data_IF_833907041147
#
_entry.id   IF_833907041147
#
_cell.length_a   1.000
_cell.length_b   1.000
_cell.length_c   1.000
_cell.angle_alpha   90.00
_cell.angle_beta   90.00
_cell.angle_gamma   90.00
#
_symmetry.space_group_name_H-M   'P 1'
#
loop_
_entity.id
_entity.type
_entity.pdbx_description
1 polymer ?
#
# COMPACT_ATOMS: atom_id res chain seq x y z
N UNK A 1 6.11 13.64 7.89
CA UNK A 1 6.56 14.62 7.42
C UNK A 1 7.01 14.00 5.33
N UNK A 2 7.01 14.66 3.88
CA UNK A 2 7.10 13.91 3.29
C UNK A 2 8.38 14.83 2.50
N UNK A 3 9.19 14.71 1.99
CA UNK A 3 10.07 15.15 1.26
C UNK A 3 9.94 15.02 -0.09
N UNK A 4 9.52 14.05 -0.86
CA UNK A 4 9.69 13.80 -2.20
C UNK A 4 8.35 13.16 -2.44
N UNK A 5 7.62 13.77 -3.70
CA UNK A 5 6.50 12.79 -4.58
C UNK A 5 7.65 11.83 -5.10
N UNK A 6 6.31 10.81 -5.01
CA UNK A 6 6.76 9.31 -5.86
C UNK A 6 5.97 9.17 -7.42
N UNK A 7 6.25 8.43 -8.41
CA UNK A 7 6.03 8.09 -9.48
C UNK A 7 5.10 7.42 -8.82
N UNK A 8 4.17 6.78 -9.90
CA UNK A 8 2.87 5.79 -9.41
C UNK A 8 3.35 5.31 -10.28
N UNK A 9 3.16 3.42 -9.29
CA UNK A 9 3.57 2.64 -9.97
C UNK A 9 2.88 2.46 -11.25
N UNK A 10 3.42 1.97 -12.29
CA UNK A 10 2.53 1.53 -13.92
C UNK A 10 1.83 0.17 -13.46
N UNK A 11 1.53 -0.29 -12.56
CA UNK A 11 0.38 -1.83 -12.28
C UNK A 11 -0.87 -1.40 -12.84
N UNK A 12 -1.91 -2.27 -12.89
CA UNK A 12 -2.85 -2.38 -13.37
C UNK A 12 -3.43 -3.43 -11.76
N UNK A 13 -3.90 -3.04 -10.57
CA UNK A 13 -4.46 -3.62 -9.51
C UNK A 13 -5.22 -4.26 -9.37
N UNK A 14 -6.19 -3.94 -10.30
CA UNK A 14 -8.04 -5.21 -10.58
C UNK A 14 -6.76 -5.93 -11.42
N UNK A 15 -5.89 -6.31 -12.46
CA UNK A 15 -5.59 -7.39 -13.20
C UNK A 15 -4.68 -8.08 -12.37
N UNK A 16 -3.46 -7.11 -11.06
CA UNK A 16 -2.98 -8.36 -10.25
C UNK A 16 -3.80 -8.92 -9.34
N UNK A 17 -5.16 -8.31 -8.77
CA UNK A 17 -5.62 -9.07 -8.12
C UNK A 17 -6.26 -10.35 -8.84
N UNK A 18 -6.36 -10.25 -10.01
CA UNK A 18 -7.39 -11.46 -11.16
C UNK A 18 -6.19 -12.46 -11.14
N UNK A 19 -5.21 -12.14 -11.35
CA UNK A 19 -3.62 -13.59 -11.26
C UNK A 19 -3.32 -13.94 -10.33
N UNK A 20 -3.50 -13.05 -9.23
CA UNK A 20 -3.59 -13.75 -7.52
C UNK A 20 -4.60 -14.62 -7.47
N UNK A 21 -5.63 -14.58 -7.55
CA UNK A 21 -7.13 -15.40 -7.98
C UNK A 21 -6.42 -16.24 -8.64
N UNK A 22 -6.43 -16.32 -9.66
CA UNK A 22 -6.00 -17.55 -10.88
C UNK A 22 -5.11 -18.59 -10.38
N UNK A 23 -3.87 -17.46 -9.79
CA UNK A 23 -2.69 -18.63 -9.46
C UNK A 23 -2.69 -19.47 -8.38
N UNK A 24 -3.57 -19.07 -7.54
CA UNK A 24 -3.93 -19.86 -6.17
C UNK A 24 -5.55 -20.93 -6.47
N UNK A 25 -5.89 -21.34 -6.98
CA UNK A 25 -7.15 -21.94 -7.67
C UNK A 25 -6.62 -23.31 -7.23
N UNK A 26 -5.75 -23.79 -6.31
CA UNK A 26 -5.24 -25.38 -5.57
C UNK A 26 -4.58 -24.75 -4.26
N UNK A 27 -4.50 -23.26 -4.04
CA UNK A 27 -4.51 -23.07 -2.49
C UNK A 27 -5.51 -23.55 -1.99
N UNK A 28 -5.44 -23.30 -0.32
CA UNK A 28 -6.01 -23.65 0.95
C UNK A 28 -7.19 -22.56 1.17
N UNK A 29 -6.85 -21.09 0.38
CA UNK A 29 -7.60 -19.77 0.36
C UNK A 29 -8.17 -19.96 -0.85
N UNK A 30 -8.31 -21.08 -1.99
CA UNK A 30 -8.54 -20.66 -3.28
C UNK A 30 -10.19 -20.10 -3.33
N UNK A 31 -10.82 -20.96 -2.94
CA UNK A 31 -12.59 -20.57 -2.69
C UNK A 31 -12.56 -19.42 -1.89
N UNK A 32 -12.42 -19.03 -0.97
CA UNK A 32 -12.25 -17.80 -0.11
C UNK A 32 -11.90 -16.49 -1.20
N UNK A 33 -11.12 -16.48 -2.26
CA UNK A 33 -10.38 -15.35 -2.59
C UNK A 33 -11.25 -15.61 -3.59
N UNK A 34 -11.85 -16.20 -4.67
CA UNK A 34 -13.15 -16.66 -5.55
C UNK A 34 -14.64 -16.06 -4.91
N UNK A 35 -14.82 -16.23 -3.75
CA UNK A 35 -16.02 -15.93 -3.02
C UNK A 35 -16.20 -14.07 -2.84
N UNK A 36 -14.72 -13.78 -2.48
CA UNK A 36 -14.99 -12.07 -2.12
C UNK A 36 -14.07 -11.28 -3.50
N UNK A 37 -14.13 -11.82 -4.42
CA UNK A 37 -12.97 -11.08 -5.67
C UNK A 37 -13.67 -10.03 -5.99
N UNK A 38 -15.49 -10.35 -6.13
CA UNK A 38 -16.27 -8.68 -6.28
C UNK A 38 -15.79 -7.69 -5.39
N UNK A 39 -15.85 -7.73 -4.53
CA UNK A 39 -15.72 -7.09 -2.66
C UNK A 39 -14.56 -6.40 -3.41
N UNK A 40 -13.34 -7.31 -3.11
CA UNK A 40 -11.93 -7.17 -3.23
C UNK A 40 -11.39 -6.13 -4.68
N UNK A 41 -12.43 -6.38 -5.56
CA UNK A 41 -11.93 -5.49 -6.98
C UNK A 41 -12.74 -4.11 -6.84
N UNK A 42 -13.96 -4.21 -5.98
CA UNK A 42 -14.54 -2.65 -5.25
C UNK A 42 -13.95 -2.00 -4.81
N UNK A 43 -12.97 -2.82 -3.75
CA UNK A 43 -12.34 -1.44 -2.78
C UNK A 43 -11.20 -0.99 -3.17
N UNK A 44 -10.79 -1.79 -4.01
CA UNK A 44 -9.35 -1.58 -4.96
C UNK A 44 -10.15 -0.27 -5.84
N UNK A 45 -11.01 -0.34 -6.77
CA UNK A 45 -11.50 1.10 -7.10
C UNK A 45 -12.06 2.41 -6.88
N UNK A 46 -12.63 1.94 -5.14
CA UNK A 46 -12.52 3.19 -4.18
C UNK A 46 -11.13 3.38 -3.93
N UNK A 47 -10.15 2.83 -3.68
CA UNK A 47 -8.79 3.36 -3.39
C UNK A 47 -8.68 4.23 -3.99
N UNK A 48 -8.64 3.74 -5.13
CA UNK A 48 -7.96 4.51 -6.50
C UNK A 48 -8.62 5.34 -6.99
N UNK A 49 -10.25 5.74 -7.17
CA UNK A 49 -10.89 7.09 -7.21
C UNK A 49 -11.19 7.92 -6.38
N UNK A 50 -10.38 7.67 -4.74
CA UNK A 50 -10.03 8.35 -3.55
C UNK A 50 -8.76 8.71 -3.18
N UNK A 51 -7.97 8.22 -4.30
CA UNK A 51 -6.45 7.90 -3.95
C UNK A 51 -6.15 7.91 -2.50
N UNK A 52 -6.58 7.17 -1.95
CA UNK A 52 -5.96 6.48 -1.04
C UNK A 52 -6.48 7.26 0.52
N UNK A 53 -7.43 8.48 0.04
CA UNK A 53 -7.71 9.19 1.24
C UNK A 53 -8.15 8.89 2.13
N UNK A 54 -7.41 8.85 3.78
CA UNK A 54 -7.77 7.90 4.73
C UNK A 54 -9.00 8.58 5.16
N UNK A 55 -9.64 9.78 5.03
CA UNK A 55 -11.22 10.31 6.14
C UNK A 55 -11.64 9.93 4.59
N UNK A 56 -11.66 9.26 3.91
CA UNK A 56 -13.23 8.99 3.49
C UNK A 56 -13.20 7.20 2.85
N UNK A 57 -11.38 6.68 2.50
CA UNK A 57 -11.47 5.12 2.60
C UNK A 57 -11.41 4.82 3.95
N UNK A 58 -12.88 4.54 4.21
CA UNK A 58 -13.35 3.25 5.49
C UNK A 58 -12.50 1.93 5.74
N UNK A 59 -12.70 1.98 6.54
CA UNK A 59 -11.63 0.31 7.18
C UNK A 59 -12.54 -0.54 6.76
N UNK A 60 -11.55 -1.55 6.54
CA UNK A 60 -12.48 -2.62 5.76
C UNK A 60 -13.54 -3.41 6.57
N UNK A 61 -14.59 -4.02 5.71
CA UNK A 61 -15.29 -4.83 6.61
C UNK A 61 -14.99 -6.14 6.95
N UNK A 62 -13.63 -6.65 6.49
CA UNK A 62 -13.32 -7.51 7.10
C UNK A 62 -12.50 -7.35 8.56
N UNK A 63 -13.44 -7.85 9.17
CA UNK A 63 -13.02 -7.91 10.53
C UNK A 63 -12.21 -9.47 11.12
N UNK A 64 -12.56 -10.26 11.17
CA UNK A 64 -12.39 -11.14 11.30
C UNK A 64 -10.80 -11.74 11.44
N UNK A 65 -9.96 -11.71 12.10
CA UNK A 65 -8.52 -11.97 11.74
C UNK A 65 -7.94 -13.38 11.19
N UNK A 66 -8.81 -13.98 11.29
CA UNK A 66 -8.26 -15.25 10.22
C UNK A 66 -8.65 -14.88 8.90
N UNK A 67 -9.59 -13.93 8.69
CA UNK A 67 -9.89 -13.80 7.17
C UNK A 67 -8.82 -12.53 7.13
N UNK A 68 -8.88 -11.45 7.68
CA UNK A 68 -7.38 -10.81 7.36
C UNK A 68 -6.12 -11.12 6.91
N UNK A 69 -5.82 -11.91 8.29
CA UNK A 69 -4.28 -12.53 7.75
C UNK A 69 -4.20 -13.85 6.19
N UNK A 70 -5.77 -13.80 6.03
CA UNK A 70 -5.15 -14.24 4.32
C UNK A 70 -4.59 -13.43 3.07
N UNK A 71 -4.77 -12.09 3.65
CA UNK A 71 -4.82 -10.85 2.81
C UNK A 71 -3.67 -10.78 3.35
N UNK A 72 -2.99 -10.26 4.31
CA UNK A 72 -1.84 -10.01 5.28
C UNK A 72 -0.68 -11.46 4.46
N UNK A 73 -1.09 -12.30 4.55
CA UNK A 73 0.05 -12.94 4.27
C UNK A 73 0.46 -13.17 2.74
N UNK A 74 -0.42 -12.82 1.73
CA UNK A 74 -0.18 -12.38 0.36
C UNK A 74 1.00 -11.57 -0.12
N UNK A 75 0.88 -10.35 1.00
CA UNK A 75 2.54 -9.45 1.22
C UNK A 75 3.48 -10.33 2.19
N UNK A 76 3.18 -10.66 3.15
CA UNK A 76 4.22 -11.16 3.82
C UNK A 76 5.01 -12.26 3.90
N UNK A 77 3.99 -12.97 3.19
CA UNK A 77 4.59 -14.39 2.84
C UNK A 77 4.05 -15.12 1.08
N UNK A 78 4.43 -14.21 0.43
CA UNK A 78 4.16 -14.72 -0.86
C UNK A 78 5.29 -15.79 -1.22
N UNK A 79 4.65 -16.69 -2.07
CA UNK A 79 5.16 -18.05 -2.38
C UNK A 79 6.08 -17.45 -3.62
N UNK A 80 7.35 -18.12 -3.56
CA UNK A 80 8.18 -17.57 -4.55
C UNK A 80 8.11 -17.89 -5.71
N UNK A 81 8.52 -16.43 -6.60
CA UNK A 81 7.56 -16.55 -7.97
C UNK A 81 6.50 -16.40 -8.51
N UNK A 82 5.93 -16.14 -7.59
CA UNK A 82 4.41 -15.80 -7.47
C UNK A 82 4.51 -14.59 -8.06
N UNK A 83 3.03 -14.10 -8.86
CA UNK A 83 2.98 -12.70 -9.43
C UNK A 83 3.22 -11.57 -8.20
N UNK A 84 2.41 -11.92 -6.98
CA UNK A 84 2.77 -10.68 -6.34
C UNK A 84 4.03 -10.77 -5.59
N UNK A 85 4.86 -12.05 -5.34
CA UNK A 85 6.11 -11.49 -5.10
C UNK A 85 6.96 -11.09 -5.77
N UNK A 86 7.13 -11.28 -7.36
CA UNK A 86 7.21 -10.60 -8.63
C UNK A 86 7.14 -8.86 -8.41
N UNK A 87 5.78 -8.54 -8.02
CA UNK A 87 5.38 -6.81 -7.51
C UNK A 87 6.18 -6.21 -6.50
N UNK A 88 6.00 -7.34 -5.35
CA UNK A 88 6.49 -6.54 -4.25
C UNK A 88 8.06 -6.83 -4.18
N UNK A 89 9.21 -7.47 -5.13
CA UNK A 89 10.33 -7.40 -5.01
C UNK A 89 10.73 -6.31 -6.25
N UNK A 90 9.95 -6.21 -7.40
CA UNK A 90 9.68 -4.70 -8.40
C UNK A 90 9.87 -3.48 -7.33
N UNK A 91 8.86 -3.48 -6.69
CA UNK A 91 8.78 -2.08 -5.63
C UNK A 91 9.72 -1.90 -4.64
N UNK A 92 10.47 -3.15 -4.41
CA UNK A 92 11.58 -3.24 -3.24
C UNK A 92 13.15 -2.56 -4.18
N UNK A 93 12.93 -2.82 -5.06
CA UNK A 93 14.05 -2.96 -6.01
C UNK A 93 14.49 -1.15 -6.48
N UNK A 94 12.85 0.11 -6.01
CA UNK A 94 13.38 0.79 -6.35
C UNK A 94 14.34 1.82 -6.87
N UNK A 95 14.59 2.63 -7.91
CA UNK A 95 16.00 3.05 -7.54
C UNK A 95 16.17 4.32 -6.89
N UNK A 96 15.61 4.71 -5.92
CA UNK A 96 15.47 5.59 -4.85
C UNK A 96 16.85 5.65 -4.03
N UNK A 97 17.40 6.78 -4.19
CA UNK A 97 18.88 7.19 -3.43
C UNK A 97 18.37 7.72 -2.03
N UNK A 98 17.31 8.18 -1.86
CA UNK A 98 16.66 8.74 0.07
C UNK A 98 15.49 8.05 0.12
N UNK A 99 14.92 8.12 1.42
CA UNK A 99 13.51 7.72 1.93
C UNK A 99 12.54 8.65 1.40
N UNK A 100 11.87 8.88 0.72
CA UNK A 100 10.70 9.50 0.36
C UNK A 100 10.02 10.67 1.55
N UNK A 101 10.23 9.54 2.28
CA UNK A 101 9.73 10.61 4.18
C UNK A 101 10.48 11.82 4.68
N UNK A 102 11.64 11.00 5.24
CA UNK A 102 12.51 11.78 5.69
C UNK A 102 13.86 12.84 5.03
N UNK A 103 13.81 12.06 3.61
CA UNK A 103 15.25 12.47 2.84
C UNK A 103 16.49 12.11 3.13
N UNK A 104 16.50 11.14 4.06
CA UNK A 104 17.79 10.54 4.91
C UNK A 104 18.01 9.51 3.48
N UNK A 105 19.84 9.75 3.01
CA UNK A 105 20.67 9.22 2.62
C UNK A 105 20.41 7.51 2.53
N UNK A 106 20.52 6.61 1.33
CA UNK A 106 20.31 5.65 1.31
C UNK A 106 19.13 4.61 0.82
N UNK A 107 19.19 3.61 0.32
CA UNK A 107 18.31 2.91 -0.89
C UNK A 107 16.79 2.94 0.29
N UNK A 108 15.88 2.96 0.64
CA UNK A 108 14.86 2.72 1.42
C UNK A 108 14.29 0.87 0.88
N UNK A 109 14.91 0.25 2.56
CA UNK A 109 14.52 -1.17 1.92
C UNK A 109 13.67 -1.96 2.44
N UNK A 110 12.47 -0.74 2.77
CA UNK A 110 11.05 -1.33 3.71
C UNK A 110 9.72 -0.68 2.34
N UNK A 111 8.97 -1.49 2.33
CA UNK A 111 7.64 -0.74 1.74
C UNK A 111 6.53 -0.61 2.54
N UNK A 112 6.20 0.50 3.29
CA UNK A 112 5.21 1.02 4.14
C UNK A 112 3.85 0.89 3.49
N UNK A 113 2.73 0.73 4.51
CA UNK A 113 1.16 0.42 4.27
C UNK A 113 0.62 1.97 4.44
N UNK A 114 0.42 2.74 3.16
CA UNK A 114 -0.38 3.72 3.51
C UNK A 114 -1.52 4.15 4.33
N UNK A 115 -2.13 3.10 3.77
CA UNK A 115 -3.46 2.51 4.73
C UNK A 115 -3.26 1.33 5.26
N UNK A 116 -3.28 1.46 6.83
CA UNK A 116 -2.54 0.30 7.50
C UNK A 116 -3.04 -1.10 7.10
N UNK A 117 -2.62 -2.06 6.77
CA UNK A 117 -2.90 -3.42 6.27
C UNK A 117 -3.88 -4.43 7.64
N UNK A 118 -3.47 -3.68 8.68
CA UNK A 118 -4.48 -3.84 9.85
C UNK A 118 -6.02 -3.83 9.87
N UNK A 119 -5.81 -2.14 9.40
CA UNK A 119 -7.99 -2.06 9.11
C UNK A 119 -8.09 -1.97 8.09
N UNK A 120 -6.99 -2.11 6.82
CA UNK A 120 -7.46 -2.13 5.12
C UNK A 120 -6.91 -3.59 4.48
N UNK A 121 -6.96 -5.04 5.34
CA UNK A 121 -6.36 -5.98 4.78
C UNK A 121 -5.90 -6.18 3.00
N UNK A 122 -7.59 -5.81 2.58
CA UNK A 122 -7.54 -5.71 1.13
C UNK A 122 -6.50 -4.92 0.15
N UNK A 123 -6.28 -4.18 1.08
CA UNK A 123 -4.90 -2.91 0.49
C UNK A 123 -3.27 -3.68 0.83
N UNK A 124 -3.41 -5.14 0.96
CA UNK A 124 -2.58 -4.97 1.72
C UNK A 124 -1.25 -5.74 0.31
N UNK A 125 -1.64 -5.79 -0.95
CA UNK A 125 -0.81 -6.08 -1.69
C UNK A 125 -1.49 -5.01 -2.81
N UNK A 126 -2.01 -4.13 -3.11
CA UNK A 126 -2.10 -2.61 -3.75
C UNK A 126 -1.31 -1.81 -3.92
N UNK A 127 -0.37 -1.85 -5.11
CA UNK A 127 0.80 -1.44 -5.26
C UNK A 127 0.76 0.22 -5.16
N UNK A 128 -0.54 0.98 -5.55
CA UNK A 128 -0.17 2.40 -5.10
C UNK A 128 -0.49 2.41 -3.38
N UNK A 129 -0.94 1.28 -2.92
CA UNK A 129 -0.53 1.27 -1.42
C UNK A 129 0.74 1.04 -0.53
N UNK A 130 1.43 0.63 -1.11
CA UNK A 130 3.14 0.21 -1.40
C UNK A 130 4.06 1.59 -1.71
N UNK A 131 4.68 1.91 -0.72
CA UNK A 131 5.64 3.11 -0.74
C UNK A 131 6.61 2.53 -0.53
N UNK A 132 7.95 3.10 -1.11
CA UNK A 132 9.45 2.74 -0.30
C UNK A 132 9.48 3.94 0.85
N UNK A 133 9.84 3.15 1.80
CA UNK A 133 10.16 4.17 3.02
C UNK A 133 11.71 2.96 4.09
N UNK A 134 12.22 3.68 4.21
CA UNK A 134 13.12 3.90 5.83
C UNK A 134 12.62 2.63 6.38
N UNK A 135 13.14 1.89 7.73
CA UNK A 135 12.99 1.28 8.74
C UNK A 135 12.41 1.98 9.73
N UNK A 136 12.96 3.13 10.05
CA UNK A 136 12.98 4.02 11.06
C UNK A 136 11.42 4.99 10.74
N UNK A 137 11.05 5.64 9.51
CA UNK A 137 10.07 6.49 9.64
C UNK A 137 8.64 5.30 9.36
N UNK A 138 9.09 4.15 9.17
CA UNK A 138 8.39 3.33 8.87
C UNK A 138 7.62 2.89 10.39
N UNK A 139 8.54 2.75 11.40
CA UNK A 139 8.23 2.61 12.84
C UNK A 139 7.54 3.84 13.28
N UNK A 140 8.07 5.06 13.51
CA UNK A 140 7.39 6.01 13.59
C UNK A 140 5.84 6.23 13.21
N UNK A 141 5.50 5.81 11.90
CA UNK A 141 4.21 6.05 11.53
C UNK A 141 3.23 4.93 12.09
N UNK A 142 3.73 3.55 12.17
CA UNK A 142 3.04 2.99 12.72
C UNK A 142 1.89 2.83 11.84
N UNK A 143 0.55 2.65 12.54
CA UNK A 143 -0.48 2.10 11.84
C UNK A 143 -1.79 3.82 12.18
N UNK A 144 -0.81 4.89 11.94
CA UNK A 144 -1.34 6.28 12.20
C UNK A 144 -1.46 6.20 10.97
N UNK A 145 -2.95 7.12 10.72
CA UNK A 145 -2.75 8.01 8.75
C UNK A 145 -3.95 8.90 9.29
N UNK A 146 -4.67 9.12 10.12
CA UNK A 146 -5.75 10.02 10.71
C UNK A 146 -5.06 11.00 12.46
N UNK A 147 -5.19 12.02 12.69
CA UNK A 147 -4.89 12.54 13.65
C UNK A 147 -6.19 11.95 14.78
N UNK A 148 -5.96 12.99 16.04
CA UNK A 148 -6.90 12.91 17.12
C UNK A 148 -8.31 13.88 16.71
N UNK A 149 -8.03 14.28 15.40
CA UNK A 149 -9.38 15.61 15.09
C UNK A 149 -10.01 14.46 13.72
N UNK A 150 -9.23 13.65 13.21
CA UNK A 150 -9.91 12.80 12.57
C UNK A 150 -9.28 13.39 10.97
N UNK A 151 -8.44 13.91 10.78
CA UNK A 151 -7.64 14.93 9.56
C UNK A 151 -6.91 13.55 9.45
N UNK A 152 -6.18 14.03 7.98
CA UNK A 152 -5.38 12.63 7.04
C UNK A 152 -3.78 13.67 7.88
N UNK A 153 -3.31 13.17 8.33
CA UNK A 153 -2.14 13.10 9.47
C UNK A 153 -0.85 13.13 8.31
N UNK A 154 -0.42 12.19 7.57
CA UNK A 154 0.13 12.30 6.26
C UNK A 154 0.02 12.31 4.72
N UNK A 155 0.85 12.64 4.39
CA UNK A 155 0.55 13.18 2.96
C UNK A 155 1.02 12.07 2.14
N UNK A 156 0.26 11.42 0.83
CA UNK A 156 0.55 10.00 -0.03
C UNK A 156 1.06 10.42 -0.82
N UNK A 157 2.33 9.80 -1.00
CA UNK A 157 3.37 9.69 -1.47
C UNK A 157 3.28 10.00 -3.24
N UNK A 158 2.23 9.26 -3.44
CA UNK A 158 1.99 9.16 -4.96
C UNK A 158 0.70 10.16 -5.24
N UNK A 159 0.28 10.65 -4.35
CA UNK A 159 -0.94 11.44 -4.75
C UNK A 159 -1.13 12.55 -4.82
N UNK A 160 -0.42 13.05 -3.26
CA UNK A 160 -0.48 14.24 -3.04
C UNK A 160 0.89 14.92 -3.40
N UNK A 161 0.25 16.05 -3.64
CA UNK A 161 1.95 17.48 -3.95
C UNK A 161 2.46 17.54 -2.76
N UNK A 162 3.82 17.85 -2.91
CA UNK A 162 4.32 18.68 -2.42
C UNK A 162 4.01 20.03 -2.19
N UNK A 163 3.49 21.01 -1.42
CA UNK A 163 3.55 22.16 -1.67
C UNK A 163 5.17 22.99 -1.91
N UNK A 164 4.89 23.51 -3.30
CA UNK A 164 6.42 24.53 -3.75
C UNK A 164 6.62 25.31 -2.95
N UNK A 165 8.08 24.75 -2.56
CA UNK A 165 8.68 26.12 -1.74
C UNK A 165 8.45 27.13 -2.34
N UNK A 166 8.36 27.72 -2.06
CA UNK A 166 8.71 29.33 -2.95
C UNK A 166 10.13 29.99 -2.68
N UNK A 167 10.74 29.35 -3.11
CA UNK A 167 12.33 30.15 -2.97
C UNK A 167 12.41 31.58 -3.19
N UNK A 168 11.59 32.07 -2.48
CA UNK A 168 11.58 34.01 -2.28
C UNK A 168 13.13 34.18 -2.33
N UNK A 169 13.83 33.37 -2.75
CA UNK A 169 15.52 34.27 -2.24
C UNK A 169 15.58 35.76 -2.68
N UNK A 170 15.64 36.36 -1.78
CA UNK A 170 15.70 38.03 -1.36
C UNK A 170 17.50 37.54 -1.62
#
# INVERSE_FOLDING_TARGET
MMVASLVIPKYDDIQLTRSIISERQRGRNAQYFNNIQTYWESRIKQYLELQGNPTQVLASSITIDSEKNKFINLYTKPDKDSVQYLVIKNLRLSKLIYCPACGEDGSPGTLDHYLPKTTHPEFALLTKNLTPMCQLCQTEKLSEVLDKFGNKQFLHPYYDLLPEISTAMM
#
